data_IF_914898804868
#
_entry.id   IF_914898804868
#
_cell.length_a   1.000
_cell.length_b   1.000
_cell.length_c   1.000
_cell.angle_alpha   90.00
_cell.angle_beta   90.00
_cell.angle_gamma   90.00
#
_symmetry.space_group_name_H-M   'P 1'
#
loop_
_entity.id
_entity.type
_entity.pdbx_description
1 polymer ?
#
# COMPACT_ATOMS: atom_id res chain seq x y z
N UNK A 1 9.11 -18.26 1.46
CA UNK A 1 9.03 -18.00 0.10
C UNK A 1 9.95 -18.87 -0.10
N UNK A 2 9.72 -19.77 -1.76
CA UNK A 2 10.26 -20.72 -2.04
C UNK A 2 11.84 -19.95 -3.03
N UNK A 3 12.52 -21.25 -2.49
CA UNK A 3 14.39 -20.59 -2.18
C UNK A 3 14.24 -20.05 -4.04
N UNK A 4 13.73 -21.08 -5.05
CA UNK A 4 13.79 -20.07 -5.83
C UNK A 4 13.68 -19.33 -6.80
N UNK A 5 12.24 -18.51 -5.84
CA UNK A 5 11.63 -17.14 -6.27
C UNK A 5 13.41 -15.87 -5.41
N UNK A 6 13.36 -16.36 -4.25
CA UNK A 6 14.37 -15.95 -3.84
C UNK A 6 15.89 -15.68 -4.75
N UNK A 7 16.74 -16.66 -5.24
CA UNK A 7 17.83 -17.28 -6.12
C UNK A 7 17.16 -16.07 -7.43
N UNK A 8 15.63 -16.20 -7.94
CA UNK A 8 15.92 -15.66 -9.02
C UNK A 8 15.51 -14.06 -9.00
N UNK A 9 15.06 -13.25 -7.69
CA UNK A 9 14.89 -12.17 -7.39
C UNK A 9 16.97 -11.47 -7.46
N UNK A 10 17.59 -12.23 -7.19
CA UNK A 10 19.22 -11.98 -7.21
C UNK A 10 19.72 -11.67 -8.40
N UNK A 11 19.08 -12.65 -9.40
CA UNK A 11 20.12 -12.57 -10.53
C UNK A 11 19.41 -11.92 -11.95
N UNK A 12 17.90 -11.77 -11.86
CA UNK A 12 17.26 -11.03 -12.67
C UNK A 12 17.60 -9.80 -12.88
N UNK A 13 18.03 -9.42 -14.16
CA UNK A 13 18.44 -8.26 -14.61
C UNK A 13 17.26 -6.92 -14.63
N UNK A 14 17.79 -5.33 -14.26
CA UNK A 14 16.80 -4.82 -14.63
C UNK A 14 16.33 -4.45 -16.02
N UNK A 15 16.75 -4.86 -17.14
CA UNK A 15 16.44 -4.91 -18.57
C UNK A 15 15.29 -5.73 -18.27
N UNK A 16 14.98 -6.84 -18.19
CA UNK A 16 14.16 -7.46 -17.90
C UNK A 16 12.62 -6.79 -16.99
N UNK A 17 13.18 -6.14 -15.92
CA UNK A 17 12.09 -5.44 -15.72
C UNK A 17 11.61 -4.42 -16.76
N UNK A 18 12.27 -3.75 -16.81
CA UNK A 18 11.86 -2.70 -17.59
C UNK A 18 11.23 -3.48 -19.35
N UNK A 19 11.64 -4.17 -19.92
CA UNK A 19 11.24 -4.98 -20.77
C UNK A 19 9.59 -5.20 -20.25
N UNK A 20 9.01 -5.95 -19.12
CA UNK A 20 8.07 -6.06 -18.49
C UNK A 20 7.37 -4.98 -18.27
N UNK A 21 7.24 -3.62 -17.96
CA UNK A 21 7.20 -2.29 -18.02
C UNK A 21 6.48 -1.69 -19.02
N UNK A 22 7.92 -1.77 -20.29
CA UNK A 22 7.04 -1.72 -21.47
C UNK A 22 6.30 -2.21 -22.11
N UNK A 23 6.00 -3.64 -22.14
CA UNK A 23 4.53 -3.78 -21.95
C UNK A 23 3.28 -3.87 -21.83
N UNK A 24 3.81 -3.29 -20.70
CA UNK A 24 2.29 -3.03 -19.76
C UNK A 24 1.68 -1.39 -20.46
N UNK A 25 2.72 -0.46 -20.20
CA UNK A 25 2.63 0.78 -20.72
C UNK A 25 2.35 0.70 -22.33
N UNK A 26 2.85 0.20 -23.43
CA UNK A 26 2.49 -0.23 -24.53
C UNK A 26 0.81 -0.91 -24.77
N UNK A 27 0.24 -1.29 -23.60
CA UNK A 27 -0.96 -1.83 -23.81
C UNK A 27 -2.27 -0.52 -23.05
N UNK A 28 -1.44 0.70 -22.77
CA UNK A 28 -2.12 1.49 -21.69
C UNK A 28 -2.70 1.70 -20.51
N UNK A 29 -1.42 0.32 -19.79
CA UNK A 29 -1.21 -0.12 -18.38
C UNK A 29 -0.20 0.78 -17.96
N UNK A 30 -0.25 1.73 -16.46
CA UNK A 30 0.79 1.86 -15.63
C UNK A 30 0.88 1.22 -14.40
N UNK A 31 1.94 0.74 -13.94
CA UNK A 31 2.45 0.30 -12.54
C UNK A 31 2.50 1.43 -11.76
N UNK A 32 1.42 1.72 -10.76
CA UNK A 32 1.62 2.68 -10.15
C UNK A 32 2.09 2.19 -8.30
N UNK A 33 1.80 1.04 -8.48
CA UNK A 33 2.35 0.51 -6.84
C UNK A 33 2.42 -1.28 -6.88
N UNK A 34 3.67 -1.23 -6.39
CA UNK A 34 4.42 -2.13 -6.49
C UNK A 34 3.83 -3.07 -4.68
N UNK A 35 3.57 -4.33 -4.77
CA UNK A 35 3.42 -5.29 -3.54
C UNK A 35 4.43 -6.03 -3.44
N UNK A 36 4.61 -6.05 -2.10
CA UNK A 36 5.92 -6.98 -1.42
C UNK A 36 5.69 -7.82 -0.54
N UNK A 37 4.87 -8.71 -0.35
CA UNK A 37 4.83 -9.43 0.99
C UNK A 37 5.75 -10.02 1.50
N UNK A 38 5.69 -10.11 2.60
CA UNK A 38 6.86 -10.53 3.31
C UNK A 38 8.30 -9.91 3.78
N UNK A 39 8.41 -8.84 3.42
CA UNK A 39 9.80 -8.00 3.03
C UNK A 39 10.18 -7.79 4.08
N UNK A 40 9.78 -7.85 5.92
CA UNK A 40 10.28 -7.55 6.69
C UNK A 40 11.40 -9.30 7.27
N UNK A 41 11.04 -10.07 6.31
CA UNK A 41 11.94 -11.54 6.51
C UNK A 41 13.05 -11.05 5.31
N UNK A 42 13.61 -10.20 4.60
CA UNK A 42 14.03 -10.48 3.34
C UNK A 42 15.41 -10.41 3.87
N UNK A 43 16.31 -10.53 3.45
CA UNK A 43 18.01 -9.94 3.51
C UNK A 43 18.10 -8.91 2.96
N UNK A 44 18.99 -7.81 3.35
CA UNK A 44 19.22 -6.43 3.02
C UNK A 44 19.39 -6.39 1.44
N UNK A 45 20.09 -6.87 0.87
CA UNK A 45 20.33 -7.19 -0.74
C UNK A 45 18.81 -7.42 -1.64
N UNK A 46 18.12 -8.73 -0.94
CA UNK A 46 16.55 -8.57 -1.01
C UNK A 46 15.99 -7.69 -1.32
N UNK A 47 15.94 -7.00 -0.05
CA UNK A 47 15.07 -5.60 0.21
C UNK A 47 15.70 -4.24 -0.66
N UNK A 48 17.25 -4.31 -1.31
CA UNK A 48 17.61 -3.30 -2.14
C UNK A 48 17.04 -3.76 -3.46
N UNK A 49 16.82 -4.87 -3.71
CA UNK A 49 16.29 -5.60 -4.65
C UNK A 49 14.98 -4.82 -4.93
N UNK A 50 14.03 -5.56 -4.36
CA UNK A 50 12.41 -4.71 -4.22
C UNK A 50 12.42 -3.56 -4.37
N UNK A 51 13.39 -2.35 -4.40
CA UNK A 51 12.94 -0.65 -4.46
C UNK A 51 13.54 -1.01 -5.97
N UNK A 52 14.82 -1.30 -6.18
CA UNK A 52 15.09 -1.44 -7.35
C UNK A 52 14.27 -1.76 -8.67
N UNK A 53 13.87 -3.11 -8.60
CA UNK A 53 12.59 -3.39 -8.85
C UNK A 53 11.34 -2.68 -9.05
N UNK A 54 10.37 -2.05 -7.92
CA UNK A 54 9.61 -1.17 -8.32
C UNK A 54 9.62 0.05 -8.73
N UNK A 55 11.03 1.05 -8.55
CA UNK A 55 11.43 2.11 -9.59
C UNK A 55 11.64 1.41 -10.76
N UNK A 56 12.24 0.58 -11.01
CA UNK A 56 12.29 -0.28 -12.90
C UNK A 56 10.89 -0.38 -13.47
N UNK A 57 9.63 -0.71 -12.33
CA UNK A 57 8.31 -0.87 -13.13
C UNK A 57 7.90 0.06 -13.35
N UNK A 58 8.28 1.18 -12.96
CA UNK A 58 7.76 2.85 -13.09
C UNK A 58 6.63 2.87 -11.98
N UNK A 59 7.03 2.27 -10.93
CA UNK A 59 6.12 2.16 -9.85
C UNK A 59 6.54 3.46 -8.91
N UNK A 60 5.52 3.83 -8.11
CA UNK A 60 5.92 5.12 -7.17
C UNK A 60 6.05 5.00 -5.82
N UNK A 61 6.00 3.86 -5.65
CA UNK A 61 5.59 3.04 -3.83
C UNK A 61 5.77 1.92 -3.72
N UNK A 62 6.29 1.44 -2.80
CA UNK A 62 6.06 -0.18 -2.24
C UNK A 62 4.93 -0.20 -1.52
N UNK A 63 4.02 -1.20 -1.66
CA UNK A 63 3.07 -1.57 -0.67
C UNK A 63 3.37 -2.76 0.18
N UNK A 64 2.98 -3.12 1.30
CA UNK A 64 3.41 -3.98 2.32
C UNK A 64 2.30 -4.21 3.20
N UNK A 65 2.35 -4.87 4.27
CA UNK A 65 1.59 -5.17 5.44
C UNK A 65 2.61 -4.17 6.87
N UNK A 66 1.67 -3.76 7.16
CA UNK A 66 2.05 -2.98 8.64
C UNK A 66 3.04 -4.19 9.72
N UNK A 67 3.77 -3.87 10.02
CA UNK A 67 4.51 -4.70 10.76
C UNK A 67 3.87 -3.77 12.24
N UNK A 68 3.82 -4.58 13.36
CA UNK A 68 3.84 -4.12 14.85
C UNK A 68 5.25 -4.27 16.00
N UNK A 69 5.97 -4.35 14.93
CA UNK A 69 7.43 -4.60 15.33
C UNK A 69 8.51 -2.68 15.08
N UNK A 70 8.60 -2.42 15.50
CA UNK A 70 9.53 -1.10 15.56
C UNK A 70 9.93 -1.34 14.78
N UNK A 71 11.24 -2.55 15.11
CA UNK A 71 12.55 -2.83 14.21
C UNK A 71 12.14 -2.64 13.04
N UNK A 72 11.45 -3.87 12.69
CA UNK A 72 11.18 -3.93 11.15
C UNK A 72 10.62 -2.35 10.36
N UNK A 73 9.75 -1.62 11.33
CA UNK A 73 9.05 -0.62 10.39
C UNK A 73 10.95 0.58 10.67
N UNK A 74 11.83 0.23 11.13
CA UNK A 74 12.79 1.08 11.62
C UNK A 74 13.98 1.03 10.69
N UNK A 75 14.25 -0.62 10.37
CA UNK A 75 15.24 -1.27 9.28
C UNK A 75 14.29 -1.27 7.87
N UNK A 76 13.53 -1.24 7.46
CA UNK A 76 12.54 -1.38 6.08
C UNK A 76 12.42 0.65 5.79
N UNK A 77 12.38 1.61 7.18
CA UNK A 77 12.81 2.92 6.61
C UNK A 77 13.89 3.37 6.41
N UNK A 78 14.71 2.64 6.99
CA UNK A 78 16.58 2.94 6.38
C UNK A 78 16.46 2.74 4.90
N UNK A 79 16.08 1.34 4.60
CA UNK A 79 15.90 1.74 2.91
C UNK A 79 15.59 2.55 2.08
N UNK A 80 13.80 2.43 2.59
CA UNK A 80 13.12 3.94 1.95
C UNK A 80 13.92 5.39 1.81
N UNK A 81 14.47 5.69 2.99
CA UNK A 81 14.95 6.64 3.29
C UNK A 81 16.02 7.19 1.93
N UNK A 82 17.02 5.30 2.17
CA UNK A 82 18.16 5.55 1.28
C UNK A 82 17.61 5.72 -0.09
N UNK A 83 17.17 4.98 -0.40
CA UNK A 83 15.98 4.39 -1.78
C UNK A 83 15.17 6.38 -2.47
N UNK A 84 14.88 6.81 -1.36
CA UNK A 84 13.94 8.19 -1.49
C UNK A 84 12.92 7.60 -2.45
N UNK A 85 12.54 6.50 -1.72
CA UNK A 85 11.37 5.82 -2.34
C UNK A 85 10.08 5.65 -1.38
N UNK A 86 8.99 5.60 -1.39
CA UNK A 86 8.00 5.60 -0.34
C UNK A 86 7.95 3.94 0.12
N UNK A 87 7.41 3.52 0.78
CA UNK A 87 7.09 2.03 1.35
C UNK A 87 5.77 2.74 2.12
N UNK A 88 4.50 1.93 1.47
CA UNK A 88 3.14 2.33 1.94
C UNK A 88 2.62 1.17 2.71
N UNK A 89 2.62 1.42 4.51
CA UNK A 89 1.98 -0.15 4.88
C UNK A 89 0.29 0.08 4.78
N UNK A 90 0.33 -1.14 4.44
CA UNK A 90 -1.09 -1.69 4.46
C UNK A 90 -1.79 -1.79 6.01
N UNK A 91 -2.77 -1.07 6.75
CA UNK A 91 -3.42 -1.81 7.76
C UNK A 91 -4.68 -2.36 7.70
N UNK A 92 -4.89 -3.18 8.32
CA UNK A 92 -6.31 -4.13 8.52
C UNK A 92 -7.53 -3.35 9.63
N UNK A 93 -8.37 -3.85 9.81
CA UNK A 93 -8.89 -3.74 10.91
C UNK A 93 -8.46 -3.28 12.50
N UNK A 94 -7.44 -4.20 12.80
CA UNK A 94 -6.61 -4.02 14.05
C UNK A 94 -5.86 -2.99 13.67
N UNK A 95 -5.43 -2.60 12.55
CA UNK A 95 -4.89 -1.21 13.06
C UNK A 95 -5.94 -0.14 13.47
N UNK A 96 -4.90 0.80 14.14
CA UNK A 96 -4.95 2.11 14.63
C UNK A 96 -4.44 3.33 13.91
N UNK A 97 -5.04 4.51 13.95
CA UNK A 97 -3.82 5.48 13.38
C UNK A 97 -2.49 6.04 13.75
N UNK A 98 -2.44 5.78 15.23
CA UNK A 98 -0.73 5.74 15.81
C UNK A 98 -0.14 4.60 15.48
N UNK A 99 -0.15 3.59 14.55
CA UNK A 99 0.32 2.81 14.35
C UNK A 99 1.46 3.03 13.22
N UNK A 100 0.41 3.88 12.28
CA UNK A 100 1.33 4.64 10.76
C UNK A 100 2.17 6.04 11.06
N UNK A 101 1.71 6.54 12.54
CA UNK A 101 2.14 7.71 12.66
C UNK A 101 3.22 7.15 13.80
N UNK A 102 3.11 5.87 14.52
CA UNK A 102 4.47 5.50 14.76
C UNK A 102 5.23 5.12 13.79
N UNK A 103 4.99 4.53 12.41
CA UNK A 103 6.02 4.46 11.32
C UNK A 103 6.29 5.49 10.59
N UNK A 104 5.80 6.48 10.85
CA UNK A 104 6.13 8.11 10.05
C UNK A 104 6.86 8.61 10.62
N UNK A 105 7.24 8.44 12.13
CA UNK A 105 8.45 8.65 12.74
C UNK A 105 9.52 8.36 12.48
N UNK A 106 9.68 7.55 12.24
CA UNK A 106 10.86 6.20 11.79
C UNK A 106 11.72 6.48 10.28
N UNK A 107 11.25 7.26 9.48
CA UNK A 107 11.77 7.81 8.51
C UNK A 107 10.93 8.36 7.30
N UNK A 108 11.66 9.56 6.80
CA UNK A 108 10.81 10.18 6.08
C UNK A 108 9.82 9.88 4.63
N UNK A 109 10.41 8.56 4.37
CA UNK A 109 9.96 8.05 3.32
C UNK A 109 8.72 6.73 3.56
N UNK A 110 8.61 6.60 5.37
CA UNK A 110 7.67 5.73 5.40
C UNK A 110 6.16 6.08 5.49
N UNK A 111 5.37 5.53 4.76
CA UNK A 111 3.71 6.03 4.39
C UNK A 111 2.56 5.00 4.08
N UNK A 112 1.25 5.61 4.22
CA UNK A 112 0.77 4.62 4.64
C UNK A 112 0.01 3.96 3.10
N UNK A 113 -0.98 3.05 2.90
CA UNK A 113 -1.56 2.39 2.48
C UNK A 113 -3.16 2.47 3.16
N UNK A 114 -4.09 3.12 3.39
CA UNK A 114 -5.08 3.21 3.91
C UNK A 114 -6.41 2.55 3.17
N UNK A 115 -6.16 0.95 3.81
CA UNK A 115 -8.07 0.62 3.45
C UNK A 115 -8.96 1.33 4.08
N UNK A 116 -9.61 2.22 3.44
CA UNK A 116 -10.86 3.11 4.31
C UNK A 116 -11.90 2.17 4.75
N UNK A 117 -12.38 1.12 4.07
CA UNK A 117 -12.94 0.25 4.91
C UNK A 117 -12.34 -0.77 6.16
N UNK A 118 -11.35 -1.17 5.98
CA UNK A 118 -10.71 -1.58 7.30
C UNK A 118 -10.40 -0.73 8.16
N UNK A 119 -10.30 0.72 8.03
CA UNK A 119 -10.58 1.60 9.21
C UNK A 119 -11.33 2.11 9.67
N UNK A 120 -12.56 1.95 9.06
CA UNK A 120 -13.94 2.41 9.80
C UNK A 120 -14.64 1.20 10.09
N UNK A 121 -14.16 -0.23 9.71
CA UNK A 121 -14.37 -1.48 10.74
C UNK A 121 -13.83 -1.50 11.90
N UNK A 122 -12.24 -1.13 11.90
CA UNK A 122 -11.63 -1.56 12.71
C UNK A 122 -11.67 -0.12 14.30
N UNK A 123 -11.84 1.03 13.72
CA UNK A 123 -11.51 2.45 14.30
C UNK A 123 -13.25 2.90 14.72
N UNK A 124 -13.90 2.30 14.12
CA UNK A 124 -15.35 2.99 14.10
C UNK A 124 -15.63 4.42 13.81
N UNK A 125 -14.73 4.96 12.92
CA UNK A 125 -15.28 6.40 12.50
C UNK A 125 -14.53 6.61 11.24
N UNK A 126 -14.62 7.78 10.40
CA UNK A 126 -14.56 8.28 9.60
C UNK A 126 -12.84 8.35 9.05
N UNK A 127 -12.42 7.64 8.45
CA UNK A 127 -11.08 7.69 7.48
C UNK A 127 -10.28 9.29 7.29
N UNK A 128 -11.38 10.46 6.84
CA UNK A 128 -11.22 11.84 6.62
C UNK A 128 -10.15 12.44 7.02
N UNK A 129 -10.44 12.21 8.58
CA UNK A 129 -9.50 13.72 9.52
C UNK A 129 -8.54 12.56 8.93
N UNK A 130 -8.00 11.64 9.23
CA UNK A 130 -6.63 11.11 8.98
C UNK A 130 -5.95 10.71 7.74
N UNK A 131 -6.77 11.16 6.72
CA UNK A 131 -6.45 11.23 5.02
C UNK A 131 -5.73 12.58 4.92
N UNK A 132 -6.99 13.55 5.61
CA UNK A 132 -6.35 14.95 5.54
C UNK A 132 -5.53 15.74 6.38
N UNK A 133 -4.80 15.00 7.52
CA UNK A 133 -3.76 15.34 8.20
C UNK A 133 -2.43 15.01 7.76
N UNK A 134 -2.53 13.40 7.24
CA UNK A 134 -1.44 12.65 6.76
C UNK A 134 -1.46 12.47 5.04
N UNK A 135 -2.12 13.47 4.21
CA UNK A 135 -2.51 13.20 2.79
C UNK A 135 -1.30 12.91 2.46
N UNK A 136 -0.14 13.81 2.93
CA UNK A 136 1.47 13.60 1.85
C UNK A 136 2.33 12.41 2.11
N UNK A 137 1.93 11.87 3.27
CA UNK A 137 2.39 10.10 3.52
C UNK A 137 1.18 9.44 3.04
N UNK A 138 0.26 8.93 2.39
CA UNK A 138 -0.63 8.11 2.20
C UNK A 138 0.07 8.27 0.78
N UNK A 139 0.25 6.77 0.72
CA UNK A 139 1.37 6.46 -1.05
C UNK A 139 -0.26 6.14 -1.83
N UNK A 140 -1.21 4.83 -1.72
CA UNK A 140 -2.18 5.02 -1.90
C UNK A 140 -3.83 4.54 -1.13
N UNK A 141 -5.09 4.32 -1.45
CA UNK A 141 -5.83 3.89 -0.46
C UNK A 141 -6.81 2.58 -1.02
N UNK A 142 -7.08 1.82 -0.54
CA UNK A 142 -7.87 0.59 -0.73
C UNK A 142 -9.22 1.13 -0.43
N UNK A 143 -9.82 1.06 -1.51
CA UNK A 143 -11.57 1.45 -1.95
C UNK A 143 -11.95 -0.43 -1.15
N UNK A 144 -12.89 -0.34 0.14
CA UNK A 144 -13.83 -0.66 0.59
C UNK A 144 -14.93 -0.67 0.91
N UNK A 145 -16.21 -0.98 0.86
CA UNK A 145 -16.78 -0.72 2.12
C UNK A 145 -17.58 -1.48 3.00
N UNK A 146 -17.51 -1.37 4.39
CA UNK A 146 -17.41 -1.99 5.81
C UNK A 146 -18.58 -1.55 6.28
N UNK A 147 -19.19 -2.23 7.45
CA UNK A 147 -19.85 -1.94 8.32
C UNK A 147 -19.24 -1.60 9.64
N UNK A 148 -19.41 -0.72 10.63
CA UNK A 148 -18.81 -0.29 11.97
C UNK A 148 -18.52 -1.69 12.69
N UNK A 149 -17.58 -1.77 13.84
CA UNK A 149 -18.02 -2.61 14.71
C UNK A 149 -17.07 -4.27 13.92
N UNK A 150 -16.04 -3.55 13.66
CA UNK A 150 -15.48 -5.04 12.63
C UNK A 150 -16.30 -5.80 11.30
N UNK A 151 -17.62 -5.02 11.01
CA UNK A 151 -18.66 -5.30 10.49
C UNK A 151 -17.86 -6.65 9.09
N UNK A 152 -19.05 -6.70 8.47
CA UNK A 152 -18.63 -7.38 7.13
C UNK A 152 -18.25 -6.04 5.98
N UNK A 153 -17.80 -6.61 5.14
CA UNK A 153 -17.42 -6.22 3.66
C UNK A 153 -19.01 -6.34 2.88
N UNK A 154 -19.26 -5.00 2.34
CA UNK A 154 -20.82 -5.06 1.70
C UNK A 154 -20.62 -4.28 -0.09
N UNK A 155 -21.41 -4.59 -0.53
CA UNK A 155 -21.28 -3.96 -1.92
C UNK A 155 -21.13 -2.30 -1.97
N UNK A 156 -20.46 -1.41 -2.47
CA UNK A 156 -20.44 -0.07 -2.54
C UNK A 156 -21.65 0.69 -2.52
N UNK A 157 -21.97 1.77 -1.09
CA UNK A 157 -23.01 2.02 -0.59
C UNK A 157 -24.25 2.05 0.04
N UNK A 158 -23.41 0.23 0.71
CA UNK A 158 -24.53 -0.63 1.78
C UNK A 158 -24.05 -0.60 2.99
N UNK A 159 -22.24 -0.09 3.10
CA UNK A 159 -21.58 0.26 4.58
C UNK A 159 -21.51 1.35 4.92
N UNK A 160 -20.37 1.43 5.86
CA UNK A 160 -20.39 2.72 6.89
C UNK A 160 -19.37 3.53 6.23
N UNK A 161 -19.07 2.98 5.36
CA UNK A 161 -17.48 3.48 4.75
C UNK A 161 -17.93 4.84 3.99
N UNK A 162 -17.43 5.94 4.05
CA UNK A 162 -17.84 7.45 3.73
C UNK A 162 -16.88 7.31 2.26
N UNK A 163 -16.81 6.41 1.55
CA UNK A 163 -16.10 6.19 0.04
C UNK A 163 -16.46 7.71 -0.92
N UNK A 164 -17.49 8.25 -1.19
CA UNK A 164 -18.21 9.66 -1.50
C UNK A 164 -17.23 10.54 -1.12
N UNK A 165 -17.04 10.84 0.08
CA UNK A 165 -16.23 11.84 0.90
C UNK A 165 -15.35 11.89 0.48
N UNK A 166 -14.37 10.31 0.99
CA UNK A 166 -12.90 10.51 0.55
C UNK A 166 -12.76 11.21 -1.01
N UNK A 167 -13.81 10.29 -1.52
CA UNK A 167 -13.41 10.74 -3.24
C UNK A 167 -13.07 12.02 -3.57
N UNK A 168 -13.85 12.72 -2.56
CA UNK A 168 -14.57 14.57 -2.95
C UNK A 168 -13.41 15.27 -2.59
N UNK A 169 -12.88 14.47 -1.04
CA UNK A 169 -11.53 14.77 -0.57
C UNK A 169 -10.14 14.95 -1.61
N UNK A 170 -10.63 14.08 -1.74
CA UNK A 170 -8.88 13.74 -3.01
C UNK A 170 -9.12 14.77 -4.01
N UNK A 171 -10.52 15.20 -4.67
CA UNK A 171 -10.43 15.46 -5.68
C UNK A 171 -10.59 17.11 -5.61
N UNK A 172 -10.71 17.59 -4.41
CA UNK A 172 -11.36 18.60 -3.98
C UNK A 172 -10.09 19.52 -3.45
N UNK A 173 -9.37 19.08 -3.25
CA UNK A 173 -7.68 19.25 -3.32
C UNK A 173 -6.44 18.69 -3.85
N UNK A 174 -6.95 18.27 -4.86
CA UNK A 174 -5.84 17.34 -6.26
C UNK A 174 -5.33 16.68 -5.65
N UNK A 175 -5.09 16.00 -4.92
CA UNK A 175 -4.34 15.38 -3.79
C UNK A 175 -4.01 13.95 -5.36
N UNK A 176 -3.54 13.42 -5.44
CA UNK A 176 -2.34 12.42 -6.41
C UNK A 176 -2.08 11.01 -5.54
N UNK A 177 -3.65 10.75 -5.27
CA UNK A 177 -3.15 9.57 -4.41
C UNK A 177 -4.11 8.89 -4.74
N UNK A 178 -3.51 7.36 -5.32
CA UNK A 178 -4.32 6.51 -6.48
C UNK A 178 -5.47 5.61 -5.45
N UNK A 179 -6.41 5.56 -5.70
CA UNK A 179 -7.71 4.68 -4.89
C UNK A 179 -8.34 3.45 -5.77
N UNK A 180 -7.42 2.07 -5.35
CA UNK A 180 -7.53 1.31 -5.84
C UNK A 180 -9.14 0.24 -5.41
N UNK A 181 -9.33 0.01 -6.13
CA UNK A 181 -10.63 -0.81 -6.18
C UNK A 181 -10.58 -2.66 -5.86
N UNK A 182 -10.33 -2.74 -4.36
CA UNK A 182 -11.07 -3.87 -4.14
C UNK A 182 -12.17 -4.52 -3.75
N UNK A 183 -12.63 -5.36 -4.62
CA UNK A 183 -14.08 -5.71 -4.79
C UNK A 183 -14.19 -7.50 -4.23
N UNK A 184 -14.29 -7.87 -3.52
CA UNK A 184 -14.10 -9.19 -3.06
C UNK A 184 -15.56 -9.44 -4.17
N UNK A 185 -15.78 -10.09 -5.26
CA UNK A 185 -17.34 -10.72 -6.00
C UNK A 185 -16.78 -12.11 -4.99
N UNK A 186 -17.55 -13.08 -4.37
CA UNK A 186 -17.68 -14.11 -4.29
C UNK A 186 -18.06 -15.01 -5.96
N UNK A 187 -16.60 -15.82 -6.57
CA UNK A 187 -17.11 -16.29 -7.60
C UNK A 187 -18.11 -17.32 -7.72
N UNK A 188 -19.26 -16.88 -7.90
CA UNK A 188 -20.43 -17.77 -8.35
C UNK A 188 -19.60 -18.68 -9.76
N UNK A 189 -18.94 -20.33 -8.86
CA UNK A 189 -18.89 -21.10 -9.78
C UNK A 189 -19.82 -22.01 -10.07
N UNK A 190 -20.68 -21.63 -11.39
CA UNK A 190 -21.99 -22.57 -11.66
C UNK A 190 -21.30 -23.63 -12.16
#
# INVERSE_FOLDING_TARGET
MPEQLRQWRQKVSLERVKEFRDKYEAAGVLIEIVKVDGIFNMADKEIDYCFALARGLGGRAISTEISHKEEDLKRLGQFADKHQFMVGYHGHATTKPEHWETAFSFAKYNGANVDIGHFVAGNNVSPVPFIKQHHERITHLHLKDRKFHDGPNTPFGEGDTPIREVLRVLRDNQWNIQATNIRFRPVRIG
#
